data_IF_379616716243
#
_entry.id   IF_379616716243
#
_cell.length_a   1.000
_cell.length_b   1.000
_cell.length_c   1.000
_cell.angle_alpha   90.00
_cell.angle_beta   90.00
_cell.angle_gamma   90.00
#
_symmetry.space_group_name_H-M   'P 1'
#
loop_
_entity.id
_entity.type
_entity.pdbx_description
1 polymer ?
#
# COMPACT_ATOMS: atom_id res chain seq x y z
N UNK A 1 0.59 14.84 -6.05
CA UNK A 1 1.37 14.02 -5.31
C UNK A 1 1.82 12.60 -5.74
N UNK A 2 3.19 12.34 -5.59
CA UNK A 2 3.63 11.35 -6.36
C UNK A 2 4.40 10.58 -5.23
N UNK A 3 4.85 9.39 -4.88
CA UNK A 3 5.70 8.48 -4.03
C UNK A 3 5.40 6.94 -4.02
N UNK A 4 5.88 6.08 -3.70
CA UNK A 4 6.33 5.08 -3.71
C UNK A 4 5.07 4.10 -3.01
N UNK A 5 4.24 2.62 -3.44
CA UNK A 5 3.42 2.15 -2.63
C UNK A 5 3.58 2.43 -1.03
N UNK A 6 2.53 2.65 -0.56
CA UNK A 6 2.97 2.29 1.34
C UNK A 6 3.96 3.96 1.98
N UNK A 7 3.99 4.91 0.64
CA UNK A 7 4.59 6.39 1.48
C UNK A 7 3.70 7.22 2.67
N UNK A 8 2.78 6.99 2.53
CA UNK A 8 0.90 7.85 2.86
C UNK A 8 0.94 8.61 2.44
N UNK A 9 1.22 8.69 0.33
CA UNK A 9 0.68 9.78 -0.34
C UNK A 9 -1.35 9.93 -0.31
N UNK A 10 -1.60 8.99 -0.31
CA UNK A 10 -3.19 8.88 -0.30
C UNK A 10 -3.44 9.75 0.83
N UNK A 11 -2.85 9.06 1.97
CA UNK A 11 -3.22 9.41 3.35
C UNK A 11 -2.94 10.83 3.26
N UNK A 12 -2.41 11.46 2.70
CA UNK A 12 -1.64 13.14 2.98
C UNK A 12 -2.44 14.01 1.87
N UNK A 13 -2.90 12.96 0.83
CA UNK A 13 -3.97 13.97 -0.25
C UNK A 13 -5.31 13.88 0.69
N UNK A 14 -6.21 12.91 1.28
CA UNK A 14 -7.33 13.27 1.93
C UNK A 14 -7.16 14.02 2.86
N UNK A 15 -6.00 14.34 3.97
CA UNK A 15 -6.04 15.31 4.81
C UNK A 15 -5.79 16.41 4.42
N UNK A 16 -5.06 16.67 3.37
CA UNK A 16 -5.19 18.07 2.60
C UNK A 16 -6.28 18.31 1.97
N UNK A 17 -6.92 18.06 1.36
CA UNK A 17 -8.39 17.87 1.02
C UNK A 17 -9.07 18.06 2.06
N UNK A 18 -9.90 17.71 3.50
CA UNK A 18 -10.48 17.49 4.36
C UNK A 18 -10.28 19.40 4.64
N UNK A 19 -8.61 19.92 4.64
CA UNK A 19 -8.32 21.16 5.31
C UNK A 19 -9.23 21.95 4.21
N UNK A 20 -8.37 21.73 2.66
CA UNK A 20 -8.32 23.02 1.68
C UNK A 20 -9.87 22.81 1.22
N UNK A 21 -10.80 21.79 1.52
CA UNK A 21 -12.10 21.55 0.56
C UNK A 21 -12.05 20.99 -0.45
N UNK A 22 -10.91 20.56 -1.15
CA UNK A 22 -10.84 20.39 -2.97
C UNK A 22 -10.85 18.39 -3.17
N UNK A 23 -10.69 18.62 -4.52
CA UNK A 23 -10.99 16.97 -4.72
C UNK A 23 -10.11 16.31 -4.94
N UNK A 24 -10.02 15.10 -4.57
CA UNK A 24 -8.63 14.14 -4.88
C UNK A 24 -8.83 13.05 -5.89
N UNK A 25 -8.25 12.92 -7.19
CA UNK A 25 -8.13 12.13 -7.99
C UNK A 25 -7.20 11.11 -8.09
N UNK A 26 -7.04 9.66 -7.98
CA UNK A 26 -6.12 8.35 -8.17
C UNK A 26 -6.29 8.48 -10.07
N UNK A 27 -4.33 8.24 -10.22
CA UNK A 27 -4.40 7.84 -11.11
C UNK A 27 -4.80 6.69 -11.70
N UNK A 28 -5.06 5.83 -10.02
CA UNK A 28 -5.13 4.02 -10.43
C UNK A 28 -6.87 4.36 -11.33
N UNK A 29 -7.64 5.53 -11.19
CA UNK A 29 -8.64 5.08 -12.04
C UNK A 29 -8.81 5.19 -13.61
N UNK A 30 -7.40 5.78 -14.11
CA UNK A 30 -6.94 5.75 -15.92
C UNK A 30 -6.54 4.76 -15.93
N UNK A 31 -6.19 3.88 -14.94
CA UNK A 31 -5.81 2.33 -15.42
C UNK A 31 -6.87 1.74 -16.82
N UNK A 32 -5.85 1.00 -17.76
CA UNK A 32 -6.53 0.61 -19.05
C UNK A 32 -7.33 -0.90 -19.02
N UNK A 33 -8.64 -0.87 -19.16
CA UNK A 33 -8.78 -2.82 -18.62
C UNK A 33 -8.53 -3.04 -19.53
N UNK A 34 -7.62 -3.56 -21.00
CA UNK A 34 -6.72 -3.98 -21.62
C UNK A 34 -5.98 -4.70 -21.01
N UNK A 35 -5.36 -4.02 -20.20
CA UNK A 35 -3.91 -4.10 -19.39
C UNK A 35 -3.98 -5.48 -18.49
N UNK A 36 -4.61 -5.92 -18.16
CA UNK A 36 -5.22 -6.60 -16.83
C UNK A 36 -4.12 -7.47 -16.18
N UNK A 37 -3.31 -8.11 -17.19
CA UNK A 37 -1.94 -8.61 -16.88
C UNK A 37 -0.71 -7.94 -16.63
N UNK A 38 -0.54 -6.84 -17.18
CA UNK A 38 0.65 -5.68 -16.76
C UNK A 38 0.26 -4.91 -15.75
N UNK A 39 -1.07 -5.19 -15.23
CA UNK A 39 -1.70 -4.29 -13.86
C UNK A 39 -0.99 -4.49 -12.59
N UNK A 40 -0.37 -6.26 -12.74
CA UNK A 40 0.81 -6.39 -12.03
C UNK A 40 1.82 -6.02 -11.88
N UNK A 41 2.23 -5.63 -13.09
CA UNK A 41 3.80 -4.75 -12.98
C UNK A 41 3.53 -3.44 -12.96
N UNK A 42 2.84 -2.67 -12.11
CA UNK A 42 2.57 -1.06 -12.18
C UNK A 42 3.40 -0.82 -13.87
N UNK A 43 3.38 -1.13 -14.44
CA UNK A 43 3.64 -0.15 -16.02
C UNK A 43 2.96 1.02 -16.34
N UNK A 44 3.49 1.85 -16.43
CA UNK A 44 3.50 2.97 -16.97
C UNK A 44 2.35 3.00 -18.18
N UNK A 45 2.82 2.21 -18.94
CA UNK A 45 1.82 2.13 -20.52
C UNK A 45 0.55 1.28 -19.77
N UNK A 46 0.19 0.78 -19.02
CA UNK A 46 -1.23 0.55 -18.06
C UNK A 46 -1.81 2.14 -18.03
N UNK A 47 -1.70 3.37 -18.01
CA UNK A 47 -2.23 4.71 -17.29
C UNK A 47 -2.78 4.74 -19.23
N UNK A 48 -3.71 5.07 -19.12
CA UNK A 48 -5.08 5.84 -19.88
C UNK A 48 -4.59 7.20 -20.20
N UNK A 49 -3.15 7.42 -20.63
CA UNK A 49 -2.74 9.23 -20.61
C UNK A 49 -3.35 10.14 -21.48
N UNK A 50 -3.84 9.72 -22.70
CA UNK A 50 -4.88 10.52 -23.33
C UNK A 50 -5.88 11.11 -22.56
N UNK A 51 -6.85 9.95 -21.96
CA UNK A 51 -7.51 10.57 -21.13
C UNK A 51 -7.46 11.41 -20.13
N UNK A 52 -6.35 10.82 -19.55
CA UNK A 52 -5.86 11.67 -18.28
C UNK A 52 -5.33 13.23 -18.71
N UNK A 53 -4.61 13.17 -19.33
CA UNK A 53 -4.47 14.96 -19.55
C UNK A 53 -5.18 15.47 -20.32
N UNK A 54 -6.82 15.01 -21.16
CA UNK A 54 -7.93 15.37 -21.46
C UNK A 54 -8.58 15.77 -20.00
N UNK A 55 -8.64 15.37 -19.07
CA UNK A 55 -9.51 15.21 -18.13
C UNK A 55 -8.35 16.53 -17.37
N UNK A 56 -7.86 16.42 -16.93
CA UNK A 56 -6.67 17.57 -16.43
C UNK A 56 -6.93 18.91 -17.23
N UNK A 57 -6.54 18.60 -18.51
CA UNK A 57 -6.97 20.24 -19.19
C UNK A 57 -8.18 20.52 -19.20
N UNK A 58 -9.42 19.68 -19.12
CA UNK A 58 -10.80 20.19 -19.22
C UNK A 58 -10.78 20.85 -17.90
N UNK A 59 -10.68 20.43 -16.43
CA UNK A 59 -10.32 20.87 -14.91
C UNK A 59 -9.70 22.26 -14.82
N UNK A 60 -8.12 22.61 -15.87
CA UNK A 60 -8.07 23.70 -15.95
C UNK A 60 -8.56 24.53 -16.39
N UNK A 61 -9.73 24.52 -17.47
CA UNK A 61 -10.80 25.43 -18.24
C UNK A 61 -11.96 25.33 -17.31
N UNK A 62 -12.19 24.55 -16.04
CA UNK A 62 -13.49 24.98 -15.21
C UNK A 62 -14.85 24.15 -15.89
N UNK A 63 -13.85 23.34 -16.74
CA UNK A 63 -14.87 22.47 -17.71
C UNK A 63 -15.68 21.07 -16.86
N UNK A 64 -16.71 20.43 -16.57
CA UNK A 64 -17.15 19.72 -15.75
C UNK A 64 -16.43 18.27 -16.42
N UNK A 65 -16.09 17.37 -16.25
CA UNK A 65 -15.28 16.45 -16.26
C UNK A 65 -15.90 15.23 -15.84
N UNK A 66 -15.03 14.31 -16.76
CA UNK A 66 -15.78 12.76 -16.69
C UNK A 66 -15.25 11.69 -15.88
N UNK A 67 -14.86 11.47 -14.59
CA UNK A 67 -13.32 11.12 -13.85
C UNK A 67 -13.69 9.13 -13.99
N UNK A 68 -12.97 8.43 -14.83
CA UNK A 68 -13.33 7.26 -14.34
C UNK A 68 -13.15 6.17 -13.25
N UNK A 69 -13.95 5.38 -13.48
CA UNK A 69 -13.98 4.39 -12.13
C UNK A 69 -13.54 3.64 -11.97
N UNK A 70 -12.16 3.05 -11.81
CA UNK A 70 -11.22 1.67 -11.93
C UNK A 70 -11.66 0.74 -10.60
N UNK A 71 -12.04 -0.52 -10.87
CA UNK A 71 -12.30 -1.52 -10.21
C UNK A 71 -11.06 -2.37 -10.08
N UNK A 72 -10.34 -2.95 -9.45
CA UNK A 72 -9.30 -3.24 -9.43
C UNK A 72 -9.18 -4.91 -9.28
N UNK A 73 -10.20 -5.04 -8.59
CA UNK A 73 -11.01 -6.73 -8.40
C UNK A 73 -11.43 -7.12 -9.87
N UNK A 74 -12.05 -6.62 -10.17
CA UNK A 74 -12.39 -7.08 -11.98
C UNK A 74 -11.21 -6.70 -12.77
N UNK A 75 -10.61 -6.08 -12.50
CA UNK A 75 -9.28 -5.07 -13.58
C UNK A 75 -10.43 -4.47 -15.08
N UNK A 76 -10.85 -3.93 -14.39
CA UNK A 76 -12.41 -3.30 -15.42
C UNK A 76 -12.64 -1.59 -14.98
N UNK A 77 -12.74 -1.07 -16.10
CA UNK A 77 -13.43 0.51 -15.99
C UNK A 77 -15.25 0.39 -15.77
N UNK A 78 -15.67 0.44 -14.29
CA UNK A 78 -17.17 -0.10 -13.64
C UNK A 78 -17.46 1.03 -14.25
N UNK A 79 -17.32 2.74 -14.90
CA UNK A 79 -18.21 3.97 -14.57
C UNK A 79 -17.42 5.09 -15.05
N UNK A 80 -18.14 5.75 -14.78
CA UNK A 80 -17.51 7.34 -15.00
C UNK A 80 -18.04 8.33 -13.54
N UNK A 81 -17.15 9.30 -12.33
CA UNK A 81 -17.62 9.94 -12.32
C UNK A 81 -17.81 11.77 -12.17
N UNK A 82 -18.76 12.06 -12.05
CA UNK A 82 -18.68 13.36 -12.55
C UNK A 82 -18.33 13.88 -11.81
N UNK A 83 -16.95 15.20 -12.22
CA UNK A 83 -16.04 16.08 -11.63
C UNK A 83 -16.61 17.52 -11.71
N UNK A 84 -17.59 18.02 -11.00
CA UNK A 84 -17.58 19.67 -11.06
C UNK A 84 -16.03 20.52 -9.91
N UNK A 85 -15.40 21.20 -10.43
CA UNK A 85 -14.36 21.50 -9.46
C UNK A 85 -15.31 22.66 -8.97
N UNK A 86 -14.87 23.18 -7.76
CA UNK A 86 -15.75 23.76 -6.98
C UNK A 86 -15.55 25.39 -7.53
N UNK A 87 -16.19 26.01 -7.40
CA UNK A 87 -15.96 27.99 -7.77
C UNK A 87 -15.21 28.42 -6.71
N UNK A 88 -15.23 28.16 -5.49
CA UNK A 88 -14.71 28.24 -3.74
C UNK A 88 -13.21 28.11 -3.83
N UNK A 89 -13.48 26.89 -4.60
CA UNK A 89 -11.86 26.47 -4.72
C UNK A 89 -11.25 25.04 -6.05
N UNK A 90 -10.35 26.59 -6.52
CA UNK A 90 -10.00 26.03 -7.86
C UNK A 90 -8.87 24.98 -7.51
N UNK A 91 -8.51 24.04 -6.59
CA UNK A 91 -7.41 23.04 -6.41
C UNK A 91 -8.26 21.70 -6.75
N UNK A 92 -7.62 21.25 -7.02
CA UNK A 92 -7.62 19.27 -7.31
C UNK A 92 -6.27 18.62 -7.27
N UNK A 93 -5.99 17.18 -6.58
CA UNK A 93 -5.14 16.72 -6.14
C UNK A 93 -4.98 15.76 -7.18
N UNK A 94 -4.00 15.70 -8.33
CA UNK A 94 -3.44 14.00 -8.50
C UNK A 94 -2.85 13.26 -7.69
N UNK A 95 -3.15 12.29 -7.43
CA UNK A 95 -2.29 10.88 -6.56
C UNK A 95 -1.73 10.31 -7.22
N UNK A 96 -0.97 9.38 -7.07
CA UNK A 96 -0.65 8.02 -7.58
C UNK A 96 1.21 7.99 -7.62
N UNK A 97 1.47 6.69 -8.07
CA UNK A 97 2.76 6.23 -7.89
C UNK A 97 3.32 7.23 -9.17
N UNK A 98 3.03 7.47 -10.35
CA UNK A 98 3.51 8.14 -11.52
C UNK A 98 2.98 9.28 -11.70
N UNK A 99 2.51 10.32 -10.35
CA UNK A 99 1.84 11.41 -10.60
C UNK A 99 2.87 12.70 -10.85
N UNK A 100 3.71 12.15 -10.88
CA UNK A 100 5.17 13.22 -11.28
C UNK A 100 6.22 12.67 -11.93
N UNK A 101 5.45 11.51 -12.84
CA UNK A 101 5.84 11.20 -14.44
C UNK A 101 6.36 12.78 -15.35
N UNK A 102 7.38 13.01 -15.91
CA UNK A 102 7.58 13.69 -17.28
C UNK A 102 6.14 14.26 -17.98
N UNK A 103 5.41 12.59 -18.66
CA UNK A 103 4.47 12.82 -19.39
C UNK A 103 3.13 13.85 -18.68
N UNK A 104 3.36 13.65 -17.22
CA UNK A 104 2.10 13.63 -16.44
C UNK A 104 2.57 15.07 -16.03
N UNK A 105 3.48 15.62 -15.15
CA UNK A 105 3.64 16.34 -14.55
C UNK A 105 3.70 17.86 -15.51
N UNK A 106 3.84 17.61 -16.79
CA UNK A 106 4.21 18.30 -17.63
C UNK A 106 2.49 19.49 -17.68
N UNK A 107 1.63 19.16 -17.18
CA UNK A 107 0.47 19.43 -17.01
C UNK A 107 -0.46 19.99 -15.39
N UNK A 108 0.67 19.77 -14.16
CA UNK A 108 0.33 19.84 -12.56
C UNK A 108 1.36 21.69 -13.34
N UNK A 109 0.70 22.07 -11.66
CA UNK A 109 1.58 23.31 -11.56
C UNK A 109 2.05 23.20 -9.91
N UNK A 110 1.69 21.89 -9.82
CA UNK A 110 2.55 22.04 -7.93
C UNK A 110 2.91 20.64 -7.99
N UNK A 111 4.10 20.36 -7.78
CA UNK A 111 4.88 18.99 -7.61
C UNK A 111 5.08 18.79 -6.34
N UNK A 112 4.49 17.51 -5.40
CA UNK A 112 5.30 17.47 -4.61
C UNK A 112 4.76 15.41 -4.18
N UNK A 113 6.53 15.43 -4.28
CA UNK A 113 6.73 13.86 -3.52
C UNK A 113 6.71 13.67 -2.23
N UNK A 114 6.19 12.39 -1.75
CA UNK A 114 6.41 12.22 -0.79
C UNK A 114 7.15 10.54 -0.20
N UNK A 115 8.12 10.70 0.41
CA UNK A 115 9.11 9.57 0.54
C UNK A 115 9.54 8.66 1.60
N UNK A 116 9.74 7.82 2.03
CA UNK A 116 9.90 7.31 3.20
C UNK A 116 8.62 6.38 3.50
N UNK A 117 7.96 5.78 4.45
CA UNK A 117 7.19 5.47 5.21
C UNK A 117 7.19 3.90 5.12
N UNK A 118 6.30 3.26 4.64
CA UNK A 118 6.05 1.36 5.20
C UNK A 118 7.54 0.90 4.06
N UNK A 119 7.48 1.19 2.85
CA UNK A 119 8.47 0.66 1.79
C UNK A 119 9.72 0.82 2.59
N UNK A 120 10.06 1.21 2.85
CA UNK A 120 11.61 1.83 3.71
C UNK A 120 11.85 0.87 4.55
N UNK A 121 10.95 1.07 5.49
CA UNK A 121 10.61 -0.58 6.58
C UNK A 121 10.86 -1.77 5.89
N UNK A 122 10.69 -2.33 5.06
CA UNK A 122 10.60 -2.74 4.37
C UNK A 122 12.17 -3.45 3.68
N UNK A 123 12.90 -2.35 3.03
CA UNK A 123 14.05 -2.29 3.00
C UNK A 123 14.91 -2.35 3.69
N UNK A 124 14.78 -2.12 5.01
CA UNK A 124 15.96 -1.77 6.31
C UNK A 124 15.14 -3.10 6.65
N UNK A 125 14.08 -4.17 6.63
CA UNK A 125 13.38 -5.30 7.19
C UNK A 125 14.62 -6.34 6.20
N UNK A 126 14.54 -6.18 5.16
CA UNK A 126 15.40 -6.96 4.09
C UNK A 126 17.11 -7.00 4.31
N UNK A 127 17.88 -6.05 4.45
CA UNK A 127 18.83 -5.47 5.07
C UNK A 127 19.16 -6.20 6.44
N UNK A 128 18.50 -6.06 7.32
CA UNK A 128 18.46 -6.40 8.29
C UNK A 128 18.85 -7.79 8.38
N UNK A 129 17.64 -8.62 7.45
CA UNK A 129 17.97 -10.14 7.80
C UNK A 129 18.77 -10.81 6.87
N UNK A 130 19.21 -10.20 5.68
CA UNK A 130 20.68 -10.31 5.18
C UNK A 130 21.86 -10.26 5.65
N UNK A 131 22.21 -9.70 6.81
CA UNK A 131 22.84 -9.37 7.31
C UNK A 131 23.17 -10.42 8.57
N UNK A 132 22.18 -10.89 9.34
CA UNK A 132 22.06 -12.06 9.81
C UNK A 132 22.84 -13.22 9.60
N UNK A 133 22.53 -13.33 7.97
CA UNK A 133 22.85 -14.43 7.41
C UNK A 133 24.39 -14.82 6.72
N UNK A 134 24.84 -13.23 7.10
CA UNK A 134 26.68 -13.07 7.01
C UNK A 134 26.34 -12.77 5.37
N UNK A 135 25.07 -12.20 4.45
CA UNK A 135 25.47 -12.00 3.30
C UNK A 135 25.34 -10.54 3.26
N UNK A 136 26.09 -9.93 2.47
CA UNK A 136 26.13 -8.47 2.78
C UNK A 136 25.79 -7.59 1.13
N UNK A 137 24.89 -6.93 0.88
CA UNK A 137 24.06 -6.50 0.14
C UNK A 137 23.88 -4.67 0.10
N UNK A 138 24.20 -3.82 -0.54
CA UNK A 138 24.02 -2.26 -0.25
C UNK A 138 22.71 -2.29 -0.41
N UNK A 139 22.12 -1.30 0.17
CA UNK A 139 20.50 -0.71 0.20
C UNK A 139 20.33 -0.60 -1.38
N UNK A 140 21.45 -0.27 -2.49
CA UNK A 140 20.72 0.00 -3.51
C UNK A 140 20.65 -1.23 -3.87
N UNK A 141 21.50 -2.32 -4.13
CA UNK A 141 21.36 -3.60 -4.36
C UNK A 141 20.04 -4.19 -4.10
N UNK A 142 19.04 -4.46 -2.89
CA UNK A 142 18.33 -4.40 -2.00
C UNK A 142 16.85 -3.89 -2.81
N UNK A 143 17.03 -2.31 -2.79
CA UNK A 143 16.46 -1.56 -3.84
C UNK A 143 16.24 -2.71 -5.13
N UNK A 144 17.19 -2.31 -5.71
CA UNK A 144 17.02 -3.21 -7.51
C UNK A 144 16.37 -4.17 -7.46
N UNK A 145 16.52 -4.77 -6.41
CA UNK A 145 15.93 -6.79 -6.54
C UNK A 145 14.43 -6.09 -6.11
N UNK A 146 14.00 -5.80 -4.78
CA UNK A 146 13.19 -5.93 -4.32
C UNK A 146 12.06 -4.74 -4.54
N UNK A 147 12.60 -3.34 -5.43
CA UNK A 147 11.44 -2.57 -6.06
C UNK A 147 11.88 -1.81 -7.32
N UNK A 148 12.43 -2.82 -8.10
CA UNK A 148 13.18 -2.56 -9.22
C UNK A 148 12.31 -1.78 -10.46
N UNK A 149 11.02 -1.58 -10.49
CA UNK A 149 9.78 -0.84 -11.04
C UNK A 149 10.25 0.58 -10.29
N UNK A 150 10.62 0.80 -9.06
CA UNK A 150 9.89 2.04 -8.47
C UNK A 150 11.53 2.87 -8.41
N UNK A 151 12.73 2.29 -8.26
CA UNK A 151 14.39 2.36 -8.43
C UNK A 151 14.00 3.01 -9.86
N UNK A 152 14.00 2.57 -10.71
CA UNK A 152 14.42 2.72 -12.19
C UNK A 152 13.38 3.53 -13.44
N UNK A 153 12.01 3.91 -12.60
CA UNK A 153 10.64 4.24 -13.19
C UNK A 153 9.82 5.16 -12.38
N UNK A 154 10.44 5.93 -11.10
CA UNK A 154 9.44 5.91 -10.31
C UNK A 154 10.02 7.15 -9.77
N UNK A 155 11.52 6.90 -8.93
CA UNK A 155 12.43 7.70 -8.10
C UNK A 155 13.12 8.89 -8.59
N UNK A 156 13.40 8.57 -9.61
CA UNK A 156 14.19 9.86 -10.66
C UNK A 156 13.04 11.03 -10.65
N UNK A 157 11.63 10.29 -10.77
CA UNK A 157 10.84 11.30 -11.09
C UNK A 157 10.16 12.20 -10.14
N UNK A 158 10.57 11.37 -8.47
CA UNK A 158 10.68 12.27 -7.32
C UNK A 158 11.71 13.51 -7.02
N UNK A 159 12.56 13.52 -7.99
CA UNK A 159 13.90 14.51 -7.84
C UNK A 159 13.67 15.88 -7.57
N UNK A 160 13.05 15.90 -8.57
CA UNK A 160 12.87 17.16 -9.61
C UNK A 160 11.10 17.60 -9.01
N UNK A 161 10.65 17.52 -8.14
CA UNK A 161 9.35 17.76 -7.24
C UNK A 161 9.80 18.95 -6.70
N UNK A 162 8.95 20.30 -6.61
CA UNK A 162 9.12 21.37 -5.89
C UNK A 162 8.98 21.26 -4.66
N UNK A 163 7.92 20.05 -3.70
CA UNK A 163 8.43 20.18 -2.39
C UNK A 163 8.71 18.61 -1.91
N UNK A 164 9.93 18.13 -1.32
CA UNK A 164 9.73 16.52 -1.00
C UNK A 164 9.35 16.20 0.76
N UNK A 165 8.62 15.96 0.89
CA UNK A 165 7.60 15.47 2.53
C UNK A 165 7.92 14.16 2.63
N UNK A 166 9.00 13.88 3.97
CA UNK A 166 9.75 12.82 4.40
C UNK A 166 9.04 12.52 5.14
N UNK A 167 7.91 11.02 4.81
CA UNK A 167 7.63 10.55 6.35
C UNK A 167 8.27 9.30 6.76
N UNK A 168 8.60 9.86 7.91
CA UNK A 168 9.57 8.80 8.48
C UNK A 168 8.50 8.20 10.01
N UNK A 169 7.40 7.97 9.39
CA UNK A 169 6.05 6.68 9.64
C UNK A 169 6.94 5.70 9.95
N UNK A 170 7.27 5.11 11.66
CA UNK A 170 7.25 3.89 11.71
C UNK A 170 5.98 3.08 12.29
N UNK A 171 5.63 1.71 11.22
CA UNK A 171 4.49 1.30 11.33
C UNK A 171 4.58 0.47 13.25
N UNK A 172 5.79 0.39 13.57
CA UNK A 172 5.83 -0.45 14.98
C UNK A 172 5.55 0.62 16.02
N UNK A 173 6.40 1.79 15.96
CA UNK A 173 6.40 2.86 17.11
C UNK A 173 5.32 3.39 16.95
N UNK A 174 4.69 4.21 15.97
CA UNK A 174 3.67 5.40 15.47
C UNK A 174 2.23 4.42 14.99
N UNK A 175 1.82 3.48 15.82
CA UNK A 175 0.62 2.83 15.98
C UNK A 175 -0.24 3.66 16.48
N UNK A 176 -1.14 4.53 16.05
CA UNK A 176 -1.99 5.39 16.38
C UNK A 176 -3.22 4.97 16.85
N UNK A 177 -3.55 3.53 15.87
CA UNK A 177 -4.69 2.85 15.97
C UNK A 177 -4.32 1.64 16.05
N UNK A 178 -3.62 1.19 17.49
CA UNK A 178 -3.41 -0.64 17.74
C UNK A 178 -5.01 -1.22 17.96
N UNK A 179 -5.03 -2.34 17.10
CA UNK A 179 -5.93 -2.97 17.53
C UNK A 179 -5.51 -3.91 18.38
N UNK A 180 -6.02 -3.58 19.77
CA UNK A 180 -5.98 -5.21 21.00
C UNK A 180 -6.88 -5.85 20.47
N UNK A 181 -5.74 -7.38 20.11
CA UNK A 181 -6.27 -8.77 20.29
C UNK A 181 -6.31 -8.97 22.14
N UNK A 182 -7.61 -9.35 22.42
CA UNK A 182 -7.75 -9.95 23.63
C UNK A 182 -8.23 -11.42 23.28
N UNK A 183 -7.15 -12.25 23.74
CA UNK A 183 -7.27 -13.72 23.33
C UNK A 183 -7.25 -14.33 24.51
N UNK A 184 -8.55 -15.16 24.20
CA UNK A 184 -9.20 -15.97 25.57
C UNK A 184 -8.73 -17.63 25.57
N UNK A 185 -8.73 -18.65 26.04
CA UNK A 185 -8.55 -19.90 26.02
C UNK A 185 -9.69 -20.22 26.09
N UNK A 186 -10.97 -19.32 26.65
CA UNK A 186 -12.30 -20.41 26.53
C UNK A 186 -12.84 -20.21 25.36
N UNK A 187 -12.95 -21.14 24.76
CA UNK A 187 -14.13 -21.28 23.29
C UNK A 187 -15.46 -20.82 24.12
N UNK A 188 -16.22 -19.72 23.30
CA UNK A 188 -17.36 -19.15 23.29
C UNK A 188 -18.14 -19.00 21.49
N UNK A 189 -19.36 -19.39 21.92
CA UNK A 189 -20.28 -19.80 20.70
C UNK A 189 -20.28 -17.96 20.40
N UNK A 190 -20.71 -18.33 18.79
CA UNK A 190 -20.71 -16.65 18.31
C UNK A 190 -21.73 -16.22 18.69
N UNK A 191 -22.97 -16.94 18.80
CA UNK A 191 -24.22 -16.43 18.82
C UNK A 191 -24.38 -15.43 20.43
N UNK A 192 -23.30 -16.50 21.58
CA UNK A 192 -23.68 -15.66 22.59
C UNK A 192 -22.11 -14.07 22.80
N UNK A 193 -21.32 -13.80 21.93
CA UNK A 193 -21.25 -13.04 21.23
C UNK A 193 -21.66 -11.90 21.06
N UNK A 194 -22.81 -12.24 20.02
CA UNK A 194 -23.47 -11.70 19.44
C UNK A 194 -24.39 -10.89 20.22
N UNK A 195 -25.06 -11.72 21.48
CA UNK A 195 -25.81 -10.90 22.45
C UNK A 195 -25.40 -10.04 23.24
N UNK A 196 -24.06 -10.02 23.45
CA UNK A 196 -23.20 -8.57 24.13
C UNK A 196 -22.75 -7.52 23.23
N UNK A 197 -22.73 -7.78 22.08
CA UNK A 197 -22.59 -6.37 20.91
C UNK A 197 -24.06 -5.61 21.09
N UNK A 198 -23.68 -4.17 21.01
CA UNK A 198 -24.66 -3.30 20.72
C UNK A 198 -25.16 -3.57 18.76
N UNK A 199 -25.88 -3.87 18.86
CA UNK A 199 -26.83 -4.51 17.54
C UNK A 199 -26.66 -3.28 16.31
N UNK A 200 -26.76 -1.73 17.25
CA UNK A 200 -26.54 -0.41 16.53
C UNK A 200 -25.53 -0.17 16.35
N UNK A 201 -24.34 -0.80 16.22
CA UNK A 201 -22.65 -0.61 16.22
C UNK A 201 -21.73 -1.36 15.16
N UNK A 202 -22.75 -2.54 15.03
CA UNK A 202 -22.11 -3.71 14.50
C UNK A 202 -22.36 -3.93 13.20
N UNK A 203 -20.88 -3.52 12.19
CA UNK A 203 -21.00 -3.75 11.28
C UNK A 203 -20.29 -4.95 10.61
N UNK A 204 -20.79 -6.10 10.06
CA UNK A 204 -20.13 -7.35 9.85
C UNK A 204 -19.80 -6.78 7.85
N UNK A 205 -18.48 -7.47 7.95
CA UNK A 205 -17.95 -7.68 6.03
C UNK A 205 -16.76 -9.09 6.58
N UNK A 206 -17.41 -9.78 5.28
CA UNK A 206 -16.74 -10.79 4.94
C UNK A 206 -15.81 -10.80 3.57
N UNK A 207 -14.45 -11.11 4.15
CA UNK A 207 -13.80 -10.79 3.18
C UNK A 207 -12.40 -12.10 3.53
N UNK A 208 -12.41 -13.09 1.82
CA UNK A 208 -12.12 -13.89 1.83
C UNK A 208 -9.78 -13.67 1.46
N UNK A 209 -9.07 -14.41 1.75
CA UNK A 209 -7.82 -13.82 1.83
C UNK A 209 -6.84 -15.33 1.86
N UNK A 210 -5.70 -15.03 1.47
CA UNK A 210 -4.51 -16.00 1.27
C UNK A 210 -3.60 -15.46 1.93
N UNK A 211 -2.91 -15.72 3.32
CA UNK A 211 -1.62 -15.84 3.44
C UNK A 211 -0.52 -16.22 2.92
N UNK A 212 0.31 -16.02 2.87
CA UNK A 212 2.26 -16.60 2.05
C UNK A 212 3.12 -16.16 3.46
N UNK A 213 3.60 -16.42 3.94
CA UNK A 213 5.04 -16.56 4.86
C UNK A 213 6.22 -17.10 4.62
N UNK A 214 7.12 -16.11 4.18
CA UNK A 214 8.43 -15.72 3.38
C UNK A 214 9.28 -15.58 4.78
N UNK A 215 10.50 -16.58 4.28
CA UNK A 215 11.37 -17.04 5.63
C UNK A 215 13.35 -16.73 4.98
N UNK A 216 14.02 -16.08 5.41
CA UNK A 216 15.27 -15.83 4.61
C UNK A 216 15.78 -17.70 5.25
N UNK A 217 16.10 -18.15 4.19
CA UNK A 217 16.94 -19.55 4.10
C UNK A 217 18.40 -19.17 5.00
N UNK A 218 19.05 -19.89 6.01
CA UNK A 218 20.04 -19.60 6.88
C UNK A 218 20.02 -19.04 8.38
N UNK A 219 18.45 -18.26 8.83
CA UNK A 219 18.30 -17.91 9.71
C UNK A 219 18.26 -19.08 11.01
N UNK A 220 18.82 -19.36 11.90
CA UNK A 220 18.60 -20.03 12.78
C UNK A 220 16.79 -19.94 13.40
N UNK A 221 16.23 -21.67 13.41
CA UNK A 221 15.06 -21.73 14.07
C UNK A 221 15.41 -22.09 15.39
N UNK A 222 14.97 -20.99 16.80
CA UNK A 222 14.93 -21.71 17.74
C UNK A 222 13.94 -22.43 18.20
N UNK A 223 13.77 -23.61 17.39
CA UNK A 223 12.68 -24.33 17.79
C UNK A 223 11.15 -23.91 16.79
N UNK A 224 10.38 -22.93 17.49
CA UNK A 224 9.19 -22.53 17.14
C UNK A 224 9.52 -21.57 16.47
N UNK A 225 8.97 -21.90 15.03
CA UNK A 225 8.92 -20.38 14.01
C UNK A 225 8.11 -19.04 14.72
N UNK A 226 9.03 -18.45 14.65
CA UNK A 226 8.25 -16.94 15.52
C UNK A 226 7.72 -16.09 14.64
N UNK A 227 6.51 -14.99 14.77
CA UNK A 227 6.19 -14.31 13.65
C UNK A 227 7.05 -13.18 12.88
N UNK A 228 7.69 -12.92 13.95
CA UNK A 228 8.88 -11.71 13.64
C UNK A 228 9.92 -12.46 12.94
N UNK A 229 10.12 -13.49 11.97
CA UNK A 229 10.92 -14.39 11.59
C UNK A 229 10.79 -14.42 9.93
N UNK A 230 8.83 -14.41 9.32
CA UNK A 230 9.07 -14.26 8.90
C UNK A 230 7.96 -12.70 7.91
N UNK A 231 8.21 -12.84 6.77
CA UNK A 231 7.92 -11.51 6.16
C UNK A 231 6.30 -12.13 5.71
N UNK A 232 5.18 -11.85 6.36
CA UNK A 232 4.11 -11.93 5.87
C UNK A 232 3.24 -11.38 4.39
N UNK A 233 3.02 -11.87 3.35
CA UNK A 233 2.06 -11.63 2.05
C UNK A 233 0.73 -11.71 2.39
N UNK A 234 -0.54 -11.09 2.21
CA UNK A 234 -1.53 -11.53 2.05
C UNK A 234 -2.00 -11.01 0.67
N UNK A 235 -2.55 -12.13 0.58
CA UNK A 235 -3.30 -11.59 -1.23
C UNK A 235 -4.78 -11.51 -1.05
N UNK A 236 -5.39 -10.47 -1.13
CA UNK A 236 -6.76 -10.60 -1.10
C UNK A 236 -7.43 -9.45 -2.51
N UNK A 237 -8.25 -9.93 -3.11
CA UNK A 237 -9.17 -9.40 -3.99
C UNK A 237 -8.11 -9.07 -5.58
N UNK A 238 -6.83 -9.72 -5.57
CA UNK A 238 -6.11 -9.54 -6.50
C UNK A 238 -5.01 -8.60 -5.89
N UNK A 239 -5.15 -8.20 -4.82
CA UNK A 239 -3.55 -7.11 -4.52
C UNK A 239 -2.87 -7.96 -3.51
N UNK A 240 -1.76 -7.43 -3.09
CA UNK A 240 -0.92 -8.09 -2.31
C UNK A 240 -0.72 -7.15 -1.16
N UNK A 241 -0.36 -7.25 0.09
CA UNK A 241 -0.31 -6.33 0.82
C UNK A 241 0.31 -7.37 1.87
N UNK A 242 1.92 -6.62 2.20
CA UNK A 242 2.67 -6.71 3.16
C UNK A 242 2.24 -6.44 4.86
N UNK A 243 2.04 -7.48 5.52
CA UNK A 243 1.49 -6.97 6.99
C UNK A 243 2.95 -7.28 8.07
N UNK A 244 2.79 -6.16 8.51
CA UNK A 244 4.08 -5.79 9.20
C UNK A 244 3.25 -5.62 10.65
N UNK A 245 3.47 -7.00 11.50
CA UNK A 245 3.04 -7.33 12.74
C UNK A 245 4.32 -7.59 13.61
N UNK A 246 5.07 -6.34 14.11
CA UNK A 246 6.01 -7.07 15.24
C UNK A 246 5.23 -6.74 16.38
N UNK A 247 4.43 -7.83 17.12
CA UNK A 247 4.03 -8.32 18.10
C UNK A 247 4.99 -6.71 19.36
N UNK A 248 4.41 -5.99 19.93
CA UNK A 248 4.79 -5.96 21.44
C UNK A 248 3.82 -6.65 22.45
N UNK A 249 4.82 -6.49 23.57
CA UNK A 249 4.30 -7.22 25.13
C UNK A 249 4.56 -6.53 25.86
N UNK A 250 3.41 -5.91 26.54
CA UNK A 250 3.32 -5.23 27.93
C UNK A 250 2.28 -6.06 28.60
N UNK A 251 3.16 -6.91 29.84
CA UNK A 251 2.17 -8.04 30.72
C UNK A 251 1.73 -8.70 30.38
N UNK A 252 0.20 -9.21 30.51
CA UNK A 252 -0.44 -9.84 29.96
C UNK A 252 -0.78 -9.43 28.35
N UNK A 253 -0.77 -8.66 28.05
CA UNK A 253 -1.51 -7.93 26.66
C UNK A 253 -0.12 -8.09 25.46
N UNK A 254 -0.57 -8.54 24.51
CA UNK A 254 0.08 -8.63 23.72
C UNK A 254 -1.04 -7.47 22.30
N UNK A 255 0.02 -6.42 22.12
CA UNK A 255 -0.44 -5.16 21.18
C UNK A 255 0.29 -5.59 19.62
N UNK A 256 -0.60 -5.88 19.14
CA UNK A 256 -0.15 -6.01 17.56
C UNK A 256 -0.81 -4.75 16.81
N UNK A 257 0.19 -4.12 16.35
CA UNK A 257 -0.37 -2.99 15.72
C UNK A 257 -0.61 -3.84 14.13
N UNK A 258 -2.02 -3.28 13.53
CA UNK A 258 -2.07 -3.62 11.88
C UNK A 258 -1.88 -2.62 11.43
N UNK A 259 -0.77 -2.46 10.62
CA UNK A 259 -0.06 -1.93 8.96
C UNK A 259 -0.03 -3.03 7.98
N UNK A 260 -0.60 -3.10 7.31
CA UNK A 260 -0.78 -3.58 6.09
C UNK A 260 -0.68 -2.62 5.33
N UNK A 261 0.66 -2.72 3.66
CA UNK A 261 0.65 -1.79 3.03
C UNK A 261 0.94 -3.08 1.73
N UNK A 262 -0.22 -2.21 0.75
CA UNK A 262 -0.02 -2.87 -0.68
C UNK A 262 1.31 -2.72 -1.82
N UNK A 263 1.34 -4.06 -2.33
CA UNK A 263 2.87 -4.16 -3.05
C UNK A 263 2.45 -4.95 -4.44
N UNK A 264 3.33 -4.24 -4.94
CA UNK A 264 3.50 -5.27 -6.37
C UNK A 264 4.10 -6.38 -6.24
N UNK A 265 3.40 -7.40 -7.53
CA UNK A 265 3.79 -8.82 -7.61
C UNK A 265 5.13 -8.95 -7.75
N UNK A 266 5.97 -7.84 -8.43
CA UNK A 266 7.25 -7.96 -7.99
C UNK A 266 8.41 -7.62 -7.28
N UNK A 267 7.57 -7.06 -6.13
CA UNK A 267 7.91 -7.28 -5.24
C UNK A 267 7.98 -8.40 -4.17
N UNK A 268 7.12 -9.02 -4.75
CA UNK A 268 6.94 -10.80 -3.95
C UNK A 268 7.85 -11.59 -4.66
N UNK A 269 8.33 -11.53 -6.25
CA UNK A 269 9.31 -11.87 -6.69
C UNK A 269 10.53 -11.54 -6.38
N UNK A 270 10.67 -10.24 -5.92
CA UNK A 270 12.57 -9.85 -5.22
C UNK A 270 12.92 -10.26 -4.07
N UNK A 271 11.99 -10.49 -3.16
CA UNK A 271 11.99 -11.22 -2.49
C UNK A 271 12.63 -12.66 -2.40
N UNK A 272 11.56 -13.42 -3.39
CA UNK A 272 11.85 -14.81 -3.66
C UNK A 272 13.66 -14.92 -4.16
N UNK A 273 14.18 -13.82 -5.08
CA UNK A 273 14.96 -13.88 -5.67
C UNK A 273 16.24 -13.59 -4.67
N UNK A 274 16.40 -12.54 -3.50
CA UNK A 274 16.53 -12.18 -2.23
C UNK A 274 16.58 -13.99 -1.63
N UNK A 275 16.12 -15.26 -2.01
CA UNK A 275 16.31 -16.45 -0.82
C UNK A 275 15.32 -16.55 0.07
N UNK A 276 14.48 -15.75 -0.13
CA UNK A 276 12.98 -15.94 0.84
C UNK A 276 12.47 -17.36 0.28
N UNK A 277 11.83 -18.19 0.98
CA UNK A 277 11.45 -19.36 1.11
C UNK A 277 10.09 -19.12 1.25
N UNK A 278 9.14 -19.59 0.95
CA UNK A 278 7.82 -19.77 1.20
C UNK A 278 7.70 -21.08 2.34
N UNK A 279 7.18 -20.66 3.37
CA UNK A 279 6.91 -21.52 4.64
C UNK A 279 5.58 -21.92 4.75
N UNK A 280 4.65 -23.84 4.26
CA UNK A 280 3.67 -23.74 5.08
C UNK A 280 3.17 -23.53 6.68
N UNK A 281 2.61 -22.19 6.85
CA UNK A 281 1.93 -22.57 8.14
C UNK A 281 0.53 -23.34 7.88
N UNK A 282 0.35 -24.42 8.86
CA UNK A 282 -1.43 -24.63 8.96
C UNK A 282 -1.91 -23.51 9.52
N UNK A 283 -3.40 -23.14 8.17
CA UNK A 283 -4.49 -22.24 8.18
C UNK A 283 -4.78 -21.95 9.77
N UNK A 284 -3.85 -20.99 10.24
CA UNK A 284 -4.77 -20.34 12.05
C UNK A 284 -6.27 -19.99 11.65
N UNK A 285 -7.23 -20.91 11.79
CA UNK A 285 -8.80 -20.41 11.85
C UNK A 285 -8.71 -19.09 12.95
N UNK A 286 -8.65 -17.71 11.68
CA UNK A 286 -8.65 -16.78 12.38
C UNK A 286 -10.34 -16.35 12.26
N UNK A 287 -11.33 -16.35 13.18
CA UNK A 287 -12.63 -15.70 13.19
C UNK A 287 -12.41 -13.92 13.04
N UNK A 288 -12.89 -13.10 12.08
CA UNK A 288 -12.49 -11.76 12.20
C UNK A 288 -13.97 -11.32 12.50
#
# INVERSE_FOLDING_TARGET
LGGPSGSGKTSLAHKMANIIGCEVISLESYYKPEHRKDLKYDDFRSLDLALLSKNIYDIKKGRGTKIPVFDLETGSRSGFKELQVSEDCGVVIFEGIYALHPNIRKFLDLWIAVVGGVHSHLLSRVQRDKSRVACFLSQDEIMMTVFPMFQQHIEPHLVEAHLKIRNDFDPVLSAESSLFVLKSNNEVAYQDILEILDPTKVCSSVQSFVDIYLRLSGIPANGQLVESDCIRVRICEGRFALLIREPIREGNFVIQPKVDFDISISTVSGLLNLGYVEISRNPARGCF
#
